data_IF_756917367993
#
_entry.id   IF_756917367993
#
_cell.length_a   1.000
_cell.length_b   1.000
_cell.length_c   1.000
_cell.angle_alpha   90.00
_cell.angle_beta   90.00
_cell.angle_gamma   90.00
#
_symmetry.space_group_name_H-M   'P 1'
#
loop_
_entity.id
_entity.type
_entity.pdbx_description
1 polymer ?
#
# COMPACT_ATOMS: atom_id res chain seq x y z
N UNK A 1 20.24 -31.51 30.92
CA UNK A 1 20.97 -30.24 29.94
C UNK A 1 20.20 -30.03 28.64
N UNK A 2 18.50 -29.67 28.86
CA UNK A 2 18.02 -29.26 27.30
C UNK A 2 18.86 -28.28 26.18
N UNK A 3 19.14 -28.81 25.34
CA UNK A 3 20.14 -27.86 24.73
C UNK A 3 18.92 -27.15 23.67
N UNK A 4 18.80 -25.86 24.35
CA UNK A 4 18.32 -24.76 23.77
C UNK A 4 18.57 -24.31 22.56
N UNK A 5 17.91 -24.98 21.52
CA UNK A 5 18.66 -24.67 20.01
C UNK A 5 17.72 -23.38 19.45
N UNK A 6 18.81 -22.28 19.43
CA UNK A 6 18.51 -21.28 19.20
C UNK A 6 17.80 -21.02 17.64
N UNK A 7 16.52 -21.53 17.52
CA UNK A 7 16.25 -21.48 16.52
C UNK A 7 15.60 -20.11 15.72
N UNK A 8 16.73 -19.86 15.00
CA UNK A 8 16.22 -18.12 14.24
C UNK A 8 14.13 -17.99 14.12
N UNK A 9 14.04 -16.80 14.93
CA UNK A 9 12.50 -17.05 15.17
C UNK A 9 11.75 -16.46 13.77
N UNK A 10 12.58 -15.51 12.78
CA UNK A 10 12.91 -15.07 11.55
C UNK A 10 12.57 -16.46 10.65
N UNK A 11 13.11 -17.12 10.51
CA UNK A 11 13.05 -18.23 10.23
C UNK A 11 11.54 -19.92 10.15
N UNK A 12 11.12 -19.33 11.33
CA UNK A 12 10.50 -19.64 12.12
C UNK A 12 8.87 -19.26 11.34
N UNK A 13 9.00 -17.70 11.90
CA UNK A 13 7.82 -16.67 10.92
C UNK A 13 8.05 -16.93 9.90
N UNK A 14 8.81 -16.43 8.85
CA UNK A 14 9.04 -17.07 7.46
C UNK A 14 8.08 -18.38 6.89
N UNK A 15 8.34 -19.47 7.33
CA UNK A 15 8.13 -20.90 7.11
C UNK A 15 6.97 -20.88 7.71
N UNK A 16 6.17 -20.49 8.84
CA UNK A 16 4.70 -20.25 8.74
C UNK A 16 3.97 -19.39 8.53
N UNK A 17 4.48 -18.31 7.88
CA UNK A 17 3.65 -17.67 7.22
C UNK A 17 3.12 -17.63 5.57
N UNK A 18 4.64 -18.59 5.21
CA UNK A 18 4.18 -18.56 3.64
C UNK A 18 3.14 -20.22 3.70
N UNK A 19 3.46 -20.74 4.67
CA UNK A 19 2.73 -22.17 4.45
C UNK A 19 1.25 -21.73 4.91
N UNK A 20 0.66 -21.18 5.91
CA UNK A 20 -0.64 -20.16 5.77
C UNK A 20 -1.16 -19.90 4.83
N UNK A 21 -0.15 -18.36 4.41
CA UNK A 21 -0.15 -17.66 2.82
C UNK A 21 -0.86 -18.61 1.77
N UNK A 22 0.14 -19.82 1.31
CA UNK A 22 -0.14 -20.59 0.81
C UNK A 22 -1.16 -21.40 0.69
N UNK A 23 -1.23 -22.12 2.08
CA UNK A 23 -2.83 -22.82 1.86
C UNK A 23 -4.43 -21.80 1.84
N UNK A 24 -4.19 -20.79 2.27
CA UNK A 24 -5.88 -19.66 2.43
C UNK A 24 -5.71 -19.51 1.23
N UNK A 25 -4.49 -19.11 0.15
CA UNK A 25 -4.98 -18.17 -0.84
C UNK A 25 -5.01 -19.77 -2.08
N UNK A 26 -4.47 -20.92 -1.72
CA UNK A 26 -4.35 -21.67 -2.77
C UNK A 26 -5.65 -21.57 -3.94
N UNK A 27 -6.65 -21.56 -3.51
CA UNK A 27 -7.91 -21.67 -4.12
C UNK A 27 -8.07 -20.46 -5.41
N UNK A 28 -7.46 -19.32 -4.76
CA UNK A 28 -7.51 -17.53 -5.37
C UNK A 28 -6.26 -17.80 -6.35
N UNK A 29 -5.03 -18.21 -6.28
CA UNK A 29 -3.89 -18.62 -7.05
C UNK A 29 -4.86 -18.93 -8.85
N UNK A 30 -5.92 -20.15 -9.13
CA UNK A 30 -6.03 -20.04 -10.30
C UNK A 30 -7.32 -19.14 -10.72
N UNK A 31 -7.07 -18.03 -9.83
CA UNK A 31 -9.20 -17.56 -10.28
C UNK A 31 -8.43 -16.21 -10.76
N UNK A 32 -9.39 -16.41 -12.34
CA UNK A 32 -8.97 -14.97 -13.21
C UNK A 32 -9.87 -13.95 -13.24
N UNK A 33 -10.64 -14.22 -12.36
CA UNK A 33 -11.85 -12.73 -12.00
C UNK A 33 -11.32 -11.64 -11.92
N UNK A 34 -10.06 -11.70 -10.73
CA UNK A 34 -9.46 -10.11 -10.10
C UNK A 34 -7.98 -9.74 -10.99
N UNK A 35 -8.03 -10.69 -11.94
CA UNK A 35 -6.61 -10.64 -12.84
C UNK A 35 -6.61 -9.83 -14.03
N UNK A 36 -7.74 -10.65 -15.02
CA UNK A 36 -8.21 -10.63 -16.07
C UNK A 36 -9.88 -10.28 -16.12
N UNK A 37 -10.09 -9.36 -14.88
CA UNK A 37 -11.32 -8.40 -16.30
C UNK A 37 -11.32 -7.52 -17.09
N UNK A 38 -12.51 -6.89 -17.55
CA UNK A 38 -11.86 -6.22 -17.91
C UNK A 38 -11.73 -4.66 -18.21
N UNK A 39 -11.58 -4.61 -16.48
CA UNK A 39 -11.07 -2.92 -15.85
C UNK A 39 -9.93 -3.15 -15.39
N UNK A 40 -8.98 -4.98 -15.30
CA UNK A 40 -7.64 -4.87 -14.87
C UNK A 40 -7.04 -3.91 -15.57
N UNK A 41 -5.72 -3.44 -14.68
CA UNK A 41 -4.81 -2.46 -15.01
C UNK A 41 -4.13 -3.06 -16.15
N UNK A 42 -4.20 -4.60 -16.04
CA UNK A 42 -3.09 -4.93 -17.09
C UNK A 42 -3.32 -4.89 -18.45
N UNK A 43 -4.40 -4.48 -18.64
CA UNK A 43 -4.77 -4.35 -20.00
C UNK A 43 -4.60 -3.27 -20.35
N UNK A 44 -4.33 -2.72 -19.80
CA UNK A 44 -3.73 -0.91 -20.44
C UNK A 44 -2.37 -1.15 -21.10
N UNK A 45 -2.36 -0.48 -22.01
CA UNK A 45 -1.42 -0.78 -23.96
C UNK A 45 -0.36 -0.14 -23.07
N UNK A 46 0.04 0.97 -22.26
CA UNK A 46 0.75 1.60 -21.50
C UNK A 46 1.80 1.00 -20.52
N UNK A 47 1.54 -0.27 -20.66
CA UNK A 47 1.82 -1.41 -19.54
C UNK A 47 2.54 -2.40 -19.89
N UNK A 48 2.51 -2.45 -21.31
CA UNK A 48 3.09 -3.57 -22.61
C UNK A 48 4.48 -3.58 -22.36
N UNK A 49 5.01 -2.28 -21.89
CA UNK A 49 6.67 -2.33 -22.49
C UNK A 49 7.24 -1.29 -21.08
N UNK A 50 8.28 -1.80 -20.52
CA UNK A 50 9.37 -0.69 -20.22
C UNK A 50 9.43 0.36 -20.62
N UNK A 51 9.72 0.33 -22.07
CA UNK A 51 10.10 1.50 -22.59
C UNK A 51 8.89 3.27 -22.75
N UNK A 52 8.03 2.61 -21.80
CA UNK A 52 6.90 3.50 -21.94
C UNK A 52 7.28 4.18 -20.27
N UNK A 53 8.20 3.64 -19.62
CA UNK A 53 8.76 4.72 -18.39
C UNK A 53 8.44 6.02 -18.55
N UNK A 54 9.28 6.37 -19.33
CA UNK A 54 9.56 8.13 -19.62
C UNK A 54 7.90 8.53 -19.82
N UNK A 55 7.08 8.29 -20.23
CA UNK A 55 5.20 8.30 -20.47
C UNK A 55 4.76 8.25 -19.10
N UNK A 56 5.24 7.31 -18.43
CA UNK A 56 4.61 6.93 -16.97
C UNK A 56 4.31 7.85 -15.95
N UNK A 57 6.30 8.58 -16.19
CA UNK A 57 6.39 9.87 -15.14
C UNK A 57 6.39 11.07 -15.92
N UNK A 58 5.69 11.20 -16.90
CA UNK A 58 5.22 12.48 -17.49
C UNK A 58 4.18 13.22 -16.99
N UNK A 59 3.90 14.58 -17.42
CA UNK A 59 2.50 15.49 -16.87
C UNK A 59 1.87 14.55 -17.96
N UNK A 60 1.44 13.98 -18.84
CA UNK A 60 0.51 13.34 -19.89
C UNK A 60 -0.28 12.39 -18.92
N UNK A 61 0.61 11.75 -18.61
CA UNK A 61 0.04 10.18 -17.52
C UNK A 61 -0.71 10.48 -16.30
N UNK A 62 -0.01 11.56 -16.18
CA UNK A 62 -0.89 12.34 -14.71
C UNK A 62 -2.05 13.01 -14.90
N UNK A 63 -2.15 13.54 -16.70
CA UNK A 63 -3.76 13.96 -16.93
C UNK A 63 -4.65 12.81 -17.14
N UNK A 64 -3.89 11.62 -17.64
CA UNK A 64 -4.75 10.92 -18.27
C UNK A 64 -5.59 9.53 -16.49
N UNK A 65 -4.59 10.06 -15.63
CA UNK A 65 -4.93 8.93 -14.77
C UNK A 65 -6.16 9.42 -13.62
N UNK A 66 -7.38 10.06 -14.02
CA UNK A 66 -7.97 10.61 -13.45
C UNK A 66 -7.65 11.58 -12.17
N UNK A 67 -6.50 11.59 -12.01
CA UNK A 67 -6.35 12.46 -10.76
C UNK A 67 -5.68 11.69 -9.68
N UNK A 68 -5.29 9.95 -10.24
CA UNK A 68 -4.38 9.06 -9.51
C UNK A 68 -3.39 9.12 -10.40
N UNK A 69 -2.07 10.03 -9.87
CA UNK A 69 -0.92 9.84 -10.04
C UNK A 69 -0.17 9.22 -8.63
N UNK A 70 -0.16 7.60 -9.54
CA UNK A 70 0.99 6.91 -8.83
C UNK A 70 1.72 5.94 -9.54
N UNK A 71 2.86 7.06 -10.35
CA UNK A 71 3.70 6.34 -11.63
C UNK A 71 4.25 5.32 -10.96
N UNK A 72 5.11 4.84 -10.10
CA UNK A 72 5.78 3.80 -9.40
C UNK A 72 4.82 2.42 -9.87
N UNK A 73 3.86 2.21 -9.20
CA UNK A 73 3.24 1.17 -9.50
C UNK A 73 2.73 0.52 -10.65
N UNK A 74 2.53 1.83 -11.53
CA UNK A 74 2.55 1.30 -13.64
C UNK A 74 3.69 1.12 -14.00
N UNK A 75 5.02 1.49 -13.81
CA UNK A 75 6.18 1.48 -13.85
C UNK A 75 7.01 0.29 -13.55
N UNK A 76 6.57 -0.17 -12.34
CA UNK A 76 6.57 -1.54 -11.94
C UNK A 76 5.79 -2.69 -12.87
N UNK A 77 4.74 -2.60 -12.87
CA UNK A 77 3.95 -3.23 -13.48
C UNK A 77 4.51 -3.49 -15.49
N UNK A 78 4.56 -2.45 -15.55
CA UNK A 78 5.36 -1.88 -16.99
C UNK A 78 6.45 -2.97 -17.76
N UNK A 79 7.54 -2.75 -16.23
CA UNK A 79 8.85 -3.34 -16.60
C UNK A 79 8.17 -5.31 -16.36
N UNK A 80 7.73 -5.57 -15.76
CA UNK A 80 7.34 -6.66 -15.51
C UNK A 80 6.27 -7.70 -16.54
N UNK A 81 5.38 -6.58 -16.84
CA UNK A 81 5.11 -7.16 -18.26
C UNK A 81 5.29 -6.99 -19.23
N UNK A 82 6.60 -6.72 -19.42
CA UNK A 82 7.59 -6.65 -20.44
C UNK A 82 8.01 -8.16 -21.10
N UNK A 83 7.84 -9.30 -19.82
CA UNK A 83 8.58 -10.79 -19.81
C UNK A 83 7.35 -11.70 -19.64
N UNK A 84 5.91 -10.71 -19.03
CA UNK A 84 5.28 -11.53 -18.03
C UNK A 84 3.85 -11.38 -18.99
N UNK A 85 3.43 -12.38 -20.01
CA UNK A 85 1.63 -12.11 -19.92
C UNK A 85 1.14 -11.52 -19.19
N UNK A 86 -0.14 -10.93 -19.61
CA UNK A 86 -1.55 -10.35 -18.60
C UNK A 86 -1.99 -11.44 -18.41
N UNK A 87 -2.23 -12.32 -18.85
CA UNK A 87 -3.00 -14.00 -18.86
C UNK A 87 -2.71 -15.04 -17.72
N UNK A 88 -1.17 -14.72 -17.51
CA UNK A 88 -0.52 -15.13 -16.30
C UNK A 88 -1.11 -14.91 -15.16
N UNK A 89 -2.11 -15.57 -15.03
CA UNK A 89 -3.19 -15.32 -13.70
C UNK A 89 -2.43 -15.61 -12.11
N UNK A 90 -1.51 -16.96 -12.29
CA UNK A 90 -1.20 -17.52 -11.42
C UNK A 90 0.28 -16.24 -10.89
N UNK A 91 0.88 -16.03 -12.01
CA UNK A 91 1.60 -15.05 -11.56
C UNK A 91 1.42 -14.00 -10.78
N UNK A 92 0.73 -12.81 -11.37
CA UNK A 92 0.10 -12.17 -10.36
C UNK A 92 -0.63 -12.01 -9.55
N UNK A 93 -1.23 -13.25 -8.99
CA UNK A 93 -1.38 -13.81 -7.60
C UNK A 93 -0.33 -13.99 -7.26
N UNK A 94 1.03 -14.88 -7.13
CA UNK A 94 1.92 -14.84 -6.31
C UNK A 94 2.73 -13.22 -6.34
N UNK A 95 2.65 -12.59 -7.50
CA UNK A 95 3.12 -11.08 -7.15
C UNK A 95 2.46 -10.11 -6.34
N UNK A 96 1.39 -10.23 -6.05
CA UNK A 96 0.28 -9.56 -4.65
C UNK A 96 0.53 -10.48 -3.94
N UNK A 97 0.94 -11.84 -3.72
CA UNK A 97 1.42 -12.23 -2.73
C UNK A 97 2.58 -12.26 -1.98
N UNK A 98 3.60 -11.65 -2.70
CA UNK A 98 4.56 -11.57 -2.40
C UNK A 98 5.30 -10.46 -1.69
N UNK A 99 4.49 -8.96 -1.85
CA UNK A 99 4.48 -7.92 -1.54
C UNK A 99 3.72 -8.39 -0.11
N UNK A 100 2.46 -8.89 0.37
CA UNK A 100 1.61 -9.05 1.34
C UNK A 100 2.60 -9.72 1.87
N UNK A 101 3.53 -10.69 1.60
CA UNK A 101 4.57 -11.20 2.53
C UNK A 101 5.36 -10.61 2.95
N UNK A 102 5.96 -9.92 2.21
CA UNK A 102 6.83 -8.59 3.18
C UNK A 102 5.88 -7.34 3.81
N UNK A 103 5.08 -7.28 3.39
CA UNK A 103 3.92 -6.66 4.39
C UNK A 103 3.57 -6.97 5.98
N UNK A 104 3.63 -8.42 5.83
CA UNK A 104 3.25 -8.79 6.89
C UNK A 104 5.20 -9.25 7.77
N UNK A 105 6.10 -9.29 7.05
CA UNK A 105 7.26 -9.73 7.50
C UNK A 105 7.61 -8.30 8.29
N UNK A 106 7.09 -7.21 7.83
CA UNK A 106 7.21 -5.83 7.92
C UNK A 106 6.30 -4.99 9.43
N UNK A 107 5.44 -6.13 9.43
CA UNK A 107 4.14 -5.88 10.71
C UNK A 107 4.90 -6.56 12.12
N UNK A 108 5.03 -8.25 11.62
CA UNK A 108 6.25 -8.37 12.69
C UNK A 108 7.76 -7.66 12.90
N UNK A 109 8.44 -7.22 12.10
CA UNK A 109 9.45 -6.56 12.49
C UNK A 109 9.27 -5.13 13.39
N UNK A 110 7.55 -4.43 13.19
CA UNK A 110 7.35 -3.11 13.90
C UNK A 110 6.60 -3.95 15.25
N UNK A 111 6.25 -4.55 15.43
CA UNK A 111 5.21 -4.94 16.54
C UNK A 111 6.31 -5.63 17.52
N UNK A 112 7.57 -6.21 16.88
CA UNK A 112 8.92 -6.61 17.52
C UNK A 112 9.47 -5.50 18.38
N UNK A 113 9.56 -4.52 17.61
CA UNK A 113 10.24 -3.40 17.81
C UNK A 113 9.54 -2.96 19.70
N UNK A 114 7.79 -2.96 19.77
CA UNK A 114 7.57 -2.42 20.57
C UNK A 114 7.11 -3.43 21.74
N UNK A 115 7.02 -4.46 21.56
CA UNK A 115 6.31 -5.55 22.66
C UNK A 115 7.67 -6.41 22.82
N UNK A 116 8.55 -6.62 22.16
CA UNK A 116 9.79 -6.90 22.20
C UNK A 116 9.73 -8.86 22.56
N UNK A 117 8.36 -9.37 22.58
CA UNK A 117 8.00 -10.47 22.63
C UNK A 117 7.52 -11.20 21.56
N UNK A 118 8.62 -12.20 20.96
CA UNK A 118 8.49 -12.86 19.86
C UNK A 118 7.22 -13.53 19.47
N UNK A 119 6.31 -14.12 20.35
CA UNK A 119 5.19 -14.87 20.00
C UNK A 119 3.76 -13.97 19.57
N UNK A 120 4.13 -12.61 20.57
CA UNK A 120 3.13 -11.60 20.04
C UNK A 120 3.19 -11.25 19.00
N UNK A 121 4.90 -10.57 18.29
CA UNK A 121 4.98 -10.42 16.83
C UNK A 121 4.07 -11.20 16.08
N UNK A 122 4.65 -12.66 16.50
CA UNK A 122 3.92 -13.66 15.46
C UNK A 122 2.81 -13.74 14.87
N UNK A 123 2.13 -13.76 16.65
CA UNK A 123 0.39 -13.72 16.30
C UNK A 123 0.13 -12.30 15.84
N UNK A 124 0.45 -11.02 15.75
CA UNK A 124 0.01 -10.23 14.84
C UNK A 124 0.26 -10.25 13.53
N UNK A 125 1.66 -10.72 12.89
CA UNK A 125 2.27 -11.35 11.55
C UNK A 125 0.99 -11.97 11.31
N UNK A 126 0.21 -13.01 11.81
CA UNK A 126 -0.15 -14.50 11.64
C UNK A 126 -1.70 -13.68 11.25
N UNK A 127 -2.21 -13.11 12.18
CA UNK A 127 -3.18 -12.15 12.10
C UNK A 127 -3.36 -11.22 11.06
N UNK A 128 -2.63 -10.09 10.64
CA UNK A 128 -2.40 -9.54 9.82
C UNK A 128 -2.49 -10.36 8.51
N UNK A 129 -1.90 -11.11 8.14
CA UNK A 129 -1.15 -12.20 6.99
C UNK A 129 -2.22 -12.81 6.55
N UNK A 130 -3.05 -13.53 7.44
CA UNK A 130 -4.16 -14.33 7.11
C UNK A 130 -5.27 -14.15 7.57
N UNK A 131 -5.57 -12.48 7.51
CA UNK A 131 -6.76 -12.14 7.44
C UNK A 131 -7.81 -11.92 6.65
N UNK A 132 -8.68 -12.43 6.38
CA UNK A 132 -10.02 -12.50 5.46
C UNK A 132 -10.06 -11.10 4.61
N UNK A 133 -9.71 -10.04 5.47
CA UNK A 133 -9.66 -8.41 4.49
C UNK A 133 -8.01 -8.58 3.78
N UNK A 134 -7.77 -9.48 3.45
CA UNK A 134 -6.59 -9.63 2.87
C UNK A 134 -6.84 -9.64 1.42
N UNK A 135 -7.69 -10.59 1.56
CA UNK A 135 -8.24 -11.26 0.38
C UNK A 135 -9.16 -10.41 -1.04
N UNK A 136 -9.42 -9.44 -0.33
CA UNK A 136 -9.66 -8.26 -1.17
C UNK A 136 -8.99 -7.36 -2.11
N UNK A 137 -8.15 -7.60 -1.23
CA UNK A 137 -6.83 -6.60 -1.55
C UNK A 137 -5.99 -7.18 -2.35
N UNK A 138 -5.34 -8.18 -1.76
CA UNK A 138 -4.24 -9.45 -2.62
C UNK A 138 -4.71 -10.31 -3.72
N UNK A 139 -6.16 -10.32 -4.03
CA UNK A 139 -6.69 -10.95 -4.84
C UNK A 139 -6.61 -10.57 -6.07
N UNK A 140 -6.56 -9.21 -5.93
CA UNK A 140 -6.97 -8.23 -7.58
C UNK A 140 -6.07 -6.97 -7.42
N UNK A 141 -5.78 -7.45 -8.64
CA UNK A 141 -4.31 -6.64 -9.59
C UNK A 141 -4.52 -4.95 -9.42
N UNK A 142 -6.08 -4.46 -9.43
CA UNK A 142 -5.85 -3.27 -9.30
C UNK A 142 -5.69 -2.13 -7.98
N UNK A 143 -5.55 -3.25 -6.91
CA UNK A 143 -5.12 -2.55 -6.23
C UNK A 143 -3.26 -2.85 -5.26
N UNK A 144 -3.14 -3.54 -6.69
CA UNK A 144 -1.55 -3.41 -6.42
C UNK A 144 -0.54 -2.07 -5.40
N UNK A 145 -1.30 -1.16 -6.01
CA UNK A 145 -0.60 0.23 -5.93
C UNK A 145 -0.92 0.10 -4.21
N UNK A 146 -2.25 -0.28 -3.71
CA UNK A 146 -1.90 -0.08 -1.94
C UNK A 146 -1.57 -1.25 -1.57
N UNK A 147 -1.21 -2.41 -2.03
CA UNK A 147 -0.11 -3.94 -1.49
C UNK A 147 1.11 -2.97 -1.48
N UNK A 148 1.77 -2.41 -2.67
CA UNK A 148 2.89 -2.03 -2.51
C UNK A 148 2.94 -1.01 -2.05
N UNK A 149 2.30 -0.04 -2.13
CA UNK A 149 2.36 1.02 -0.86
C UNK A 149 2.41 1.25 0.43
N UNK A 150 1.57 0.14 0.60
CA UNK A 150 1.49 -0.55 2.61
C UNK A 150 3.39 -1.16 2.69
N UNK A 151 3.56 -1.63 1.39
CA UNK A 151 5.13 -2.27 1.63
C UNK A 151 6.16 -0.63 1.86
N UNK A 152 6.58 0.07 1.53
CA UNK A 152 7.09 1.21 1.36
C UNK A 152 6.56 2.41 2.38
N UNK A 153 5.38 1.94 3.16
CA UNK A 153 4.91 2.83 4.21
C UNK A 153 5.52 2.04 5.45
N UNK A 154 5.26 0.77 5.64
CA UNK A 154 5.81 -0.23 6.55
C UNK A 154 7.60 -0.26 6.62
N UNK A 155 7.81 -0.18 5.44
CA UNK A 155 9.27 0.08 5.45
C UNK A 155 10.03 1.24 5.69
N UNK A 156 9.23 2.10 5.48
CA UNK A 156 9.80 3.70 5.97
C UNK A 156 9.51 3.87 7.32
N UNK A 157 8.54 2.82 8.51
CA UNK A 157 8.08 3.22 9.50
C UNK A 157 9.09 2.32 9.97
N UNK A 158 9.36 0.85 9.74
CA UNK A 158 10.35 0.28 10.31
C UNK A 158 11.51 0.47 10.51
N UNK A 159 11.77 1.43 9.12
CA UNK A 159 13.29 1.87 8.94
C UNK A 159 13.34 3.22 10.19
N UNK A 160 12.43 4.35 10.21
CA UNK A 160 12.56 5.00 10.77
C UNK A 160 12.54 4.73 12.62
N UNK A 161 11.84 3.71 12.78
CA UNK A 161 11.85 2.88 14.29
C UNK A 161 13.40 2.49 15.12
N UNK A 162 13.79 1.85 14.17
CA UNK A 162 15.32 1.15 14.06
C UNK A 162 15.93 2.30 13.79
N UNK A 163 16.08 4.04 13.16
CA UNK A 163 17.07 4.72 13.58
C UNK A 163 16.62 4.94 14.43
N UNK A 164 15.97 5.57 15.40
CA UNK A 164 15.48 5.89 16.15
C UNK A 164 16.30 5.27 17.33
N UNK A 165 16.01 4.20 17.72
CA UNK A 165 16.45 2.87 18.44
C UNK A 165 17.89 3.04 18.29
N UNK A 166 18.58 2.93 17.37
CA UNK A 166 20.19 2.61 16.88
C UNK A 166 21.00 3.49 16.54
N UNK A 167 20.62 5.22 16.39
CA UNK A 167 20.88 6.12 16.12
C UNK A 167 21.70 6.02 14.47
N UNK A 168 21.38 5.18 13.84
CA UNK A 168 22.30 5.35 12.35
C UNK A 168 21.94 5.64 11.10
N UNK A 169 22.39 6.63 10.49
CA UNK A 169 21.94 7.70 9.45
C UNK A 169 21.64 6.81 8.58
N UNK A 170 21.84 5.71 7.72
CA UNK A 170 21.63 4.93 6.50
C UNK A 170 20.23 4.50 6.69
N UNK A 171 19.35 4.23 7.87
CA UNK A 171 18.40 4.09 8.75
C UNK A 171 17.46 4.81 8.49
N UNK A 172 18.06 6.10 8.62
CA UNK A 172 17.75 7.32 7.93
C UNK A 172 17.10 7.27 6.65
N UNK A 173 18.10 7.37 5.81
CA UNK A 173 17.96 7.49 4.38
C UNK A 173 17.40 6.40 3.98
N UNK A 174 17.22 5.24 4.53
CA UNK A 174 16.46 4.23 3.99
C UNK A 174 15.01 4.73 4.44
N UNK A 175 14.22 5.44 5.38
CA UNK A 175 13.03 5.99 5.80
C UNK A 175 12.70 6.73 4.45
N UNK A 176 13.18 7.51 4.38
CA UNK A 176 13.13 9.15 3.99
C UNK A 176 12.87 8.47 1.81
N UNK A 177 13.84 7.40 1.64
CA UNK A 177 13.67 6.60 0.76
C UNK A 177 12.39 6.24 0.50
N UNK A 178 12.04 4.89 1.24
CA UNK A 178 10.90 4.41 1.11
C UNK A 178 9.42 5.21 1.36
N UNK A 179 9.63 6.63 2.01
CA UNK A 179 8.75 7.42 1.83
C UNK A 179 8.62 7.84 0.39
N UNK A 180 9.38 8.00 0.04
CA UNK A 180 9.47 8.95 -1.30
C UNK A 180 9.06 7.87 -2.54
N UNK A 181 9.16 6.78 -2.58
CA UNK A 181 8.65 5.34 -3.00
C UNK A 181 7.24 5.20 -2.89
N UNK A 182 6.88 5.80 -1.63
CA UNK A 182 5.47 5.32 -1.26
C UNK A 182 4.51 6.29 -1.46
N UNK A 183 4.87 7.34 -1.90
CA UNK A 183 4.33 9.01 -2.35
C UNK A 183 3.75 8.81 -3.74
N UNK A 184 5.35 7.88 -4.74
CA UNK A 184 4.68 7.82 -5.57
C UNK A 184 4.03 6.25 -5.91
N UNK A 185 3.33 5.99 -5.31
CA UNK A 185 2.89 4.59 -5.12
C UNK A 185 1.47 4.64 -4.86
N UNK A 186 0.87 5.29 -3.33
CA UNK A 186 -0.34 5.31 -2.92
C UNK A 186 -0.36 6.56 -2.55
N UNK A 187 -1.29 7.35 -2.06
CA UNK A 187 -1.76 8.80 -1.69
C UNK A 187 -2.10 8.06 -0.11
N UNK A 188 -1.99 6.90 0.22
CA UNK A 188 -2.22 6.72 1.63
C UNK A 188 -0.64 7.22 2.28
N UNK A 189 0.31 7.46 1.76
CA UNK A 189 1.35 7.11 2.24
C UNK A 189 1.28 8.50 2.49
N UNK A 190 0.82 9.60 2.49
CA UNK A 190 0.76 10.66 2.63
C UNK A 190 0.48 10.95 4.01
N UNK A 191 0.04 9.98 4.71
CA UNK A 191 -0.59 10.27 6.21
C UNK A 191 0.90 9.79 7.12
N UNK A 192 1.76 9.39 6.59
CA UNK A 192 3.22 8.51 6.96
C UNK A 192 3.70 9.85 8.33
N UNK A 193 3.46 10.94 8.24
CA UNK A 193 4.29 11.69 9.15
C UNK A 193 3.59 12.10 9.81
N UNK A 194 2.48 11.99 9.93
CA UNK A 194 1.32 12.13 11.11
C UNK A 194 1.70 11.00 12.00
N UNK A 195 1.54 9.66 11.42
CA UNK A 195 1.86 8.54 12.33
C UNK A 195 3.39 9.05 13.07
N UNK A 196 4.67 9.23 12.29
CA UNK A 196 5.63 9.37 12.43
C UNK A 196 5.73 10.51 14.09
N UNK A 197 5.25 11.90 13.73
CA UNK A 197 4.92 12.58 15.29
C UNK A 197 4.17 12.20 15.79
N UNK A 198 3.57 11.33 15.58
CA UNK A 198 2.48 10.75 16.84
C UNK A 198 3.48 10.12 17.58
N UNK A 199 4.27 8.75 16.89
CA UNK A 199 5.33 7.88 17.59
C UNK A 199 5.95 9.13 18.54
N UNK A 200 6.76 9.86 17.93
CA UNK A 200 7.68 10.91 18.26
C UNK A 200 7.01 11.92 19.77
N UNK A 201 5.88 12.06 19.89
CA UNK A 201 4.98 12.70 21.00
C UNK A 201 4.26 11.56 22.09
N UNK A 202 4.12 10.18 21.88
CA UNK A 202 3.21 9.72 22.48
C UNK A 202 4.16 8.41 23.19
N UNK A 203 5.00 7.96 22.12
CA UNK A 203 6.29 6.92 22.75
C UNK A 203 7.37 7.30 23.20
N UNK A 204 7.90 7.95 22.03
CA UNK A 204 9.35 8.38 22.37
C UNK A 204 9.52 9.89 23.26
N UNK A 205 8.47 10.18 23.63
CA UNK A 205 7.91 11.72 24.47
C UNK A 205 9.37 12.66 23.92
N UNK A 206 9.90 13.01 22.72
CA UNK A 206 10.86 13.89 22.09
C UNK A 206 10.37 15.17 22.67
N UNK A 207 11.55 15.76 23.31
CA UNK A 207 11.49 17.22 23.01
C UNK A 207 11.26 17.99 21.13
N UNK A 208 10.64 19.03 21.62
CA UNK A 208 9.94 19.52 20.66
C UNK A 208 10.87 19.75 19.15
N UNK A 209 12.04 20.23 19.38
CA UNK A 209 13.20 20.47 18.66
C UNK A 209 13.64 19.71 17.91
N UNK A 210 13.69 18.27 18.35
CA UNK A 210 13.98 17.08 18.04
C UNK A 210 13.23 16.53 16.68
N UNK A 211 12.01 16.26 17.90
CA UNK A 211 10.64 15.93 16.85
C UNK A 211 10.63 16.42 15.18
N UNK A 212 10.48 17.53 15.23
CA UNK A 212 10.34 18.56 14.75
C UNK A 212 12.10 18.53 13.86
N UNK A 213 13.19 18.12 14.36
CA UNK A 213 14.30 17.81 13.00
C UNK A 213 13.97 16.34 12.54
N UNK A 214 13.63 15.37 13.49
CA UNK A 214 13.69 14.15 12.27
C UNK A 214 12.45 14.36 11.93
N UNK A 215 11.52 14.71 11.62
CA UNK A 215 9.85 14.29 11.44
C UNK A 215 10.01 15.47 9.85
N UNK A 216 10.52 16.76 10.23
CA UNK A 216 10.47 17.65 9.24
C UNK A 216 10.84 17.17 7.70
N UNK A 217 11.55 16.56 7.02
CA UNK A 217 11.68 16.05 6.15
C UNK A 217 10.77 15.38 5.07
N UNK A 218 9.81 14.34 5.97
CA UNK A 218 9.06 13.50 5.83
C UNK A 218 7.78 14.99 5.21
N UNK A 219 7.33 16.13 6.03
CA UNK A 219 6.54 16.86 6.15
C UNK A 219 6.73 17.81 4.72
N UNK A 220 8.30 18.26 4.68
CA UNK A 220 8.76 18.89 3.51
C UNK A 220 8.38 18.25 1.92
N UNK A 221 8.60 17.27 2.55
CA UNK A 221 8.10 16.70 0.90
C UNK A 221 6.98 16.05 0.62
N UNK A 222 6.41 16.09 1.76
CA UNK A 222 4.34 15.92 1.71
C UNK A 222 4.47 17.20 0.40
N UNK A 223 4.32 18.20 1.46
CA UNK A 223 3.75 19.71 1.17
C UNK A 223 4.25 20.30 -0.28
N UNK A 224 5.85 19.59 -0.46
CA UNK A 224 6.61 20.17 -1.73
C UNK A 224 5.92 19.33 -2.89
N UNK A 225 5.64 18.12 -2.81
CA UNK A 225 4.67 17.34 -3.60
C UNK A 225 3.42 16.93 -3.73
N UNK A 226 2.92 17.77 -2.88
CA UNK A 226 1.12 17.83 -3.00
C UNK A 226 0.83 18.80 -4.13
N UNK A 227 0.99 19.69 -4.48
CA UNK A 227 0.72 20.57 -6.01
C UNK A 227 0.79 19.76 -7.02
N UNK A 228 1.52 18.45 -7.07
CA UNK A 228 0.91 17.39 -8.12
C UNK A 228 -0.37 17.02 -7.76
N UNK A 229 -0.90 16.65 -6.73
CA UNK A 229 -2.47 16.15 -7.02
C UNK A 229 -3.43 17.36 -6.55
N UNK A 230 -3.18 18.81 -6.16
CA UNK A 230 -3.74 19.88 -6.17
C UNK A 230 -3.98 20.59 -7.69
N UNK A 231 -3.16 20.37 -8.49
CA UNK A 231 -3.45 22.17 -9.12
C UNK A 231 -3.76 20.90 -10.52
N UNK A 232 -2.85 19.83 -10.89
CA UNK A 232 -3.32 18.63 -12.30
C UNK A 232 -4.31 17.99 -12.11
N UNK A 233 -5.47 18.94 -13.05
CA UNK A 233 -7.02 18.45 -13.44
C UNK A 233 -6.37 17.36 -14.31
N UNK A 234 -7.61 16.18 -14.35
CA UNK A 234 -7.84 15.54 -15.65
C UNK A 234 -8.21 15.78 -16.68
N UNK A 235 -7.27 15.16 -17.94
CA UNK A 235 -8.08 15.68 -18.96
C UNK A 235 -9.66 15.90 -19.34
N UNK A 236 -10.16 17.22 -19.54
CA UNK A 236 -11.70 17.52 -19.43
C UNK A 236 -12.40 17.16 -20.57
N UNK A 237 -11.89 16.76 -21.98
CA UNK A 237 -12.46 15.87 -22.80
C UNK A 237 -12.55 14.20 -22.32
N UNK A 238 -11.93 13.55 -21.71
CA UNK A 238 -11.98 12.63 -21.13
C UNK A 238 -12.33 12.09 -20.06
N UNK A 239 -12.63 13.09 -19.31
CA UNK A 239 -13.40 13.25 -17.74
C UNK A 239 -14.10 14.20 -17.21
N UNK A 240 -15.40 13.82 -17.14
CA UNK A 240 -16.48 14.77 -16.89
C UNK A 240 -16.16 14.83 -15.45
N UNK A 241 -16.22 16.52 -15.10
CA UNK A 241 -16.42 16.85 -13.91
C UNK A 241 -17.66 17.13 -13.42
N UNK A 242 -18.64 15.95 -12.26
CA UNK A 242 -19.19 16.32 -11.71
C UNK A 242 -19.24 18.05 -11.06
N UNK A 243 -20.21 18.61 -11.15
CA UNK A 243 -20.56 19.67 -10.35
C UNK A 243 -20.41 19.31 -9.15
N UNK A 244 -19.21 19.39 -8.06
CA UNK A 244 -19.65 19.00 -6.77
C UNK A 244 -20.47 20.58 -5.95
N UNK A 245 -21.63 19.78 -5.01
CA UNK A 245 -22.11 20.90 -4.10
C UNK A 245 -21.44 21.57 -3.55
N UNK A 246 -21.91 22.87 -2.77
CA UNK A 246 -21.13 22.92 -1.63
C UNK A 246 -21.22 22.05 -0.51
N UNK A 247 -22.19 21.36 0.08
CA UNK A 247 -21.97 20.44 0.81
C UNK A 247 -21.00 18.91 0.44
N UNK A 248 -20.54 18.90 -0.64
CA UNK A 248 -19.97 17.82 -1.36
C UNK A 248 -18.82 17.56 -0.30
N UNK A 249 -17.50 18.22 0.69
CA UNK A 249 -17.08 18.11 1.39
C UNK A 249 -17.58 17.17 2.73
N UNK A 250 -18.87 17.97 3.09
CA UNK A 250 -19.71 17.92 4.32
C UNK A 250 -20.16 16.27 4.23
N UNK A 251 -20.67 15.63 2.92
CA UNK A 251 -21.45 15.14 2.82
C UNK A 251 -20.13 13.26 2.57
N UNK A 252 -19.22 13.72 2.36
CA UNK A 252 -17.97 13.02 1.70
C UNK A 252 -17.32 12.54 3.22
N UNK A 253 -17.62 13.58 4.18
CA UNK A 253 -17.23 13.56 5.75
C UNK A 253 -17.97 12.38 6.28
N UNK A 254 -19.53 12.73 6.42
CA UNK A 254 -20.26 11.77 6.89
C UNK A 254 -20.58 10.85 6.47
N UNK A 255 -20.32 10.73 5.21
CA UNK A 255 -20.17 8.98 4.66
C UNK A 255 -19.60 8.54 4.99
N UNK A 256 -18.10 8.82 5.31
CA UNK A 256 -16.71 8.05 6.03
C UNK A 256 -17.07 7.66 6.89
N UNK A 257 -18.11 8.92 8.35
CA UNK A 257 -18.07 8.74 9.51
C UNK A 257 -18.89 7.61 9.59
N UNK A 258 -20.45 7.78 8.75
CA UNK A 258 -21.53 6.69 9.08
C UNK A 258 -20.77 5.22 8.63
N UNK A 259 -19.93 5.12 7.70
CA UNK A 259 -19.14 3.78 7.52
C UNK A 259 -18.32 3.20 7.91
N UNK A 260 -18.12 4.26 9.14
CA UNK A 260 -17.19 3.53 10.80
C UNK A 260 -17.65 2.00 11.05
N UNK A 261 -18.87 1.79 11.35
CA UNK A 261 -19.36 0.35 11.84
C UNK A 261 -19.55 -0.60 10.91
N UNK A 262 -19.69 -0.37 9.58
CA UNK A 262 -19.38 -1.08 8.70
C UNK A 262 -17.49 -1.64 8.43
N UNK A 263 -17.02 -0.70 8.59
CA UNK A 263 -15.38 -1.29 8.42
C UNK A 263 -14.47 -1.99 10.03
N UNK A 264 -15.50 -1.14 10.85
CA UNK A 264 -15.54 -2.25 12.42
C UNK A 264 -15.58 -3.73 12.32
N UNK A 265 -16.89 -3.74 11.68
CA UNK A 265 -17.33 -5.14 11.40
C UNK A 265 -16.84 -5.96 10.26
N UNK A 266 -16.29 -5.46 9.37
CA UNK A 266 -15.19 -5.80 8.38
C UNK A 266 -13.72 -6.29 8.82
N UNK A 267 -13.37 -5.38 9.99
CA UNK A 267 -11.63 -5.64 10.08
C UNK A 267 -12.20 -6.79 11.58
N UNK A 268 -13.03 -6.71 12.07
CA UNK A 268 -13.49 -7.94 13.33
C UNK A 268 -13.56 -9.14 13.08
N UNK A 269 -14.42 -9.54 11.93
CA UNK A 269 -15.31 -10.22 11.51
C UNK A 269 -14.92 -10.49 9.76
N UNK A 270 -14.36 -9.88 8.91
CA UNK A 270 -13.93 -10.42 7.38
C UNK A 270 -15.12 -10.36 6.49
N UNK A 271 -16.02 -9.71 7.69
CA UNK A 271 -17.39 -9.55 6.58
C UNK A 271 -18.16 -8.35 6.57
N UNK A 272 -19.23 -8.12 5.19
CA UNK A 272 -19.82 -6.93 5.53
C UNK A 272 -19.22 -5.46 5.14
N UNK A 273 -17.94 -6.10 4.72
CA UNK A 273 -17.37 -4.72 4.20
C UNK A 273 -17.91 -4.03 2.78
N UNK A 274 -18.47 -2.79 2.78
CA UNK A 274 -18.93 -2.34 1.86
C UNK A 274 -17.92 -2.34 0.38
N UNK A 275 -17.70 -3.68 -0.19
CA UNK A 275 -16.87 -2.95 -1.41
C UNK A 275 -17.39 -2.43 -2.01
N UNK A 276 -16.33 -0.95 -1.98
CA UNK A 276 -16.61 -0.18 -3.35
C UNK A 276 -16.49 -1.49 -4.65
N UNK A 277 -17.37 -2.04 -5.23
CA UNK A 277 -17.58 -2.95 -6.14
C UNK A 277 -16.58 -2.65 -7.37
N UNK A 278 -16.42 -1.47 -7.11
CA UNK A 278 -15.72 -0.62 -8.63
C UNK A 278 -14.85 0.85 -7.96
N UNK A 279 -13.75 1.66 -8.26
CA UNK A 279 -13.89 2.71 -8.36
C UNK A 279 -15.12 3.07 -9.29
N UNK A 280 -16.03 4.15 -9.28
CA UNK A 280 -17.65 4.02 -9.54
C UNK A 280 -17.21 5.03 -11.23
N UNK A 281 -15.93 4.57 -11.97
CA UNK A 281 -15.83 4.98 -13.57
C UNK A 281 -15.46 3.63 -14.48
N UNK A 282 -16.48 2.60 -14.49
CA UNK A 282 -15.99 1.61 -15.39
C UNK A 282 -17.77 1.87 -16.19
N UNK A 283 -18.50 2.91 -15.81
CA UNK A 283 -19.79 3.13 -16.62
C UNK A 283 -20.19 4.08 -17.45
N UNK A 284 -19.34 4.84 -18.10
CA UNK A 284 -19.04 5.86 -18.90
C UNK A 284 -18.48 5.94 -20.12
N UNK A 285 -18.26 4.91 -20.39
CA UNK A 285 -17.28 5.01 -21.45
C UNK A 285 -16.97 3.70 -22.31
N UNK A 286 -17.70 3.62 -22.91
CA UNK A 286 -18.09 2.84 -24.52
C UNK A 286 -17.77 3.91 -25.34
N UNK A 287 -16.01 3.82 -25.77
CA UNK A 287 -15.89 4.29 -27.36
C UNK A 287 -16.32 3.68 -28.20
N UNK A 288 -16.82 4.18 -29.30
CA UNK A 288 -16.76 3.86 -30.32
C UNK A 288 -15.65 2.96 -30.76
#
# INVERSE_FOLDING_TARGET
MTTKTHRNPWALVLVLLLAGLLISFWQSLHASVFVSDEGSVLRLPVLSWWRNLPFIFSRDFLMFSQGQFRPLSYALLAVIRTFVSPENVVFWHLWLLFFHLLNAILVFSIVRHFCRHTGSALFACLVFGLHPLATVVVNNINYFHYVLGLTFYLGAAWCYLSFVRLSQRRLYAGAISFFILGIFTSKVVFTLPVILVLYELLYCRSEVRKLLLRTSPFVIISVGLSPLWLFYRPHPYYFRYPALSVRAGWNSFFSVVGATGWYLKGLLFGSGIPVILREAVERILRFP
#
